data_IF_070420329781
#
_entry.id   IF_070420329781
#
_cell.length_a   1.000
_cell.length_b   1.000
_cell.length_c   1.000
_cell.angle_alpha   90.00
_cell.angle_beta   90.00
_cell.angle_gamma   90.00
#
_symmetry.space_group_name_H-M   'P 1'
#
loop_
_entity.id
_entity.type
_entity.pdbx_description
1 polymer ?
#
# COMPACT_ATOMS: atom_id res chain seq x y z
N UNK A 1 -86.65 98.01 9.85
CA UNK A 1 -87.66 98.43 10.58
C UNK A 1 -88.09 96.92 11.27
N UNK A 2 -88.45 97.13 12.46
CA UNK A 2 -89.27 96.09 13.43
C UNK A 2 -88.78 94.40 12.83
N UNK A 3 -88.64 93.75 14.46
CA UNK A 3 -88.91 94.35 15.98
C UNK A 3 -88.77 92.49 16.36
N UNK A 4 -88.05 92.55 17.08
CA UNK A 4 -88.54 92.31 19.07
C UNK A 4 -88.86 91.09 19.36
N UNK A 5 -88.26 90.57 20.31
CA UNK A 5 -88.60 89.96 21.26
C UNK A 5 -88.04 89.24 22.19
N UNK A 6 -87.05 89.02 22.91
CA UNK A 6 -87.41 89.22 24.30
C UNK A 6 -87.89 87.54 25.43
N UNK A 7 -87.00 87.78 26.35
CA UNK A 7 -86.19 86.85 27.15
C UNK A 7 -86.93 86.49 27.95
N UNK A 8 -86.66 85.98 29.48
CA UNK A 8 -85.23 85.85 29.97
C UNK A 8 -84.80 84.55 30.52
N UNK A 9 -83.90 84.46 31.35
CA UNK A 9 -83.60 84.14 32.31
C UNK A 9 -81.85 83.50 32.44
N UNK A 10 -81.14 84.15 33.48
CA UNK A 10 -79.87 83.90 33.40
C UNK A 10 -79.32 82.64 34.12
N UNK A 11 -78.03 82.12 33.89
CA UNK A 11 -77.27 81.26 34.63
C UNK A 11 -75.96 81.21 34.46
N UNK A 12 -74.65 80.89 34.98
CA UNK A 12 -73.67 81.73 34.89
C UNK A 12 -72.77 80.65 34.32
N UNK A 13 -71.74 81.73 33.00
CA UNK A 13 -70.67 80.89 32.44
C UNK A 13 -69.88 79.65 33.38
N UNK A 14 -70.23 78.86 33.27
CA UNK A 14 -69.24 77.56 33.68
C UNK A 14 -68.45 76.75 32.75
N UNK A 15 -67.28 77.56 32.42
CA UNK A 15 -66.36 76.19 31.22
C UNK A 15 -66.10 75.07 31.91
N UNK A 16 -66.61 74.40 30.98
CA UNK A 16 -65.88 72.73 31.65
C UNK A 16 -65.82 71.78 29.75
N UNK A 17 -64.77 71.52 29.94
CA UNK A 17 -64.09 70.66 29.30
C UNK A 17 -64.76 69.47 29.10
N UNK A 18 -65.98 69.78 28.04
CA UNK A 18 -66.33 67.80 28.25
C UNK A 18 -64.98 67.07 26.68
N UNK A 19 -64.64 65.93 27.11
CA UNK A 19 -63.62 64.94 26.46
C UNK A 19 -64.79 64.23 26.14
N UNK A 20 -63.71 64.34 24.48
CA UNK A 20 -63.92 63.14 23.86
C UNK A 20 -64.30 61.80 24.62
N UNK A 21 -65.65 61.10 24.37
CA UNK A 21 -65.76 59.74 24.68
C UNK A 21 -64.69 59.13 24.02
N UNK A 22 -63.74 58.55 24.32
CA UNK A 22 -62.85 57.34 23.29
C UNK A 22 -63.39 55.78 23.67
N UNK A 23 -64.88 55.86 23.50
CA UNK A 23 -65.43 54.48 23.36
C UNK A 23 -64.23 53.23 23.01
N UNK A 24 -63.48 52.15 23.80
CA UNK A 24 -62.86 51.56 23.48
C UNK A 24 -63.39 50.47 23.49
N UNK A 25 -63.80 49.99 22.05
CA UNK A 25 -64.87 48.78 21.61
C UNK A 25 -63.64 47.52 22.29
N UNK A 26 -63.92 46.62 23.36
CA UNK A 26 -63.57 45.10 23.37
C UNK A 26 -64.24 44.63 22.75
N UNK A 27 -63.45 44.64 21.57
CA UNK A 27 -64.02 43.37 20.46
C UNK A 27 -63.76 42.29 21.53
N UNK A 28 -65.10 41.16 21.26
CA UNK A 28 -64.66 40.13 21.88
C UNK A 28 -63.83 38.72 21.35
N UNK A 29 -63.26 38.05 21.13
CA UNK A 29 -62.44 37.12 20.97
C UNK A 29 -63.08 36.07 19.97
N UNK A 30 -62.04 36.23 18.68
CA UNK A 30 -63.05 35.67 17.83
C UNK A 30 -62.62 33.96 17.50
N UNK A 31 -63.56 33.22 17.64
CA UNK A 31 -63.79 31.80 17.94
C UNK A 31 -62.54 31.88 17.32
N UNK A 32 -61.64 30.97 17.95
CA UNK A 32 -60.18 30.61 17.62
C UNK A 32 -59.40 30.92 17.33
N UNK A 33 -59.69 32.88 18.06
CA UNK A 33 -57.82 33.43 18.28
C UNK A 33 -58.09 33.56 19.34
N UNK A 34 -56.11 33.70 19.70
CA UNK A 34 -55.38 33.68 21.05
C UNK A 34 -55.60 35.29 21.13
N UNK A 35 -56.03 35.96 22.48
CA UNK A 35 -55.61 37.27 22.43
C UNK A 35 -54.06 37.42 22.63
N UNK A 36 -52.79 38.46 22.08
CA UNK A 36 -51.82 38.63 22.44
C UNK A 36 -51.33 39.18 23.97
N UNK A 37 -52.20 40.35 24.35
CA UNK A 37 -52.27 40.66 25.55
C UNK A 37 -52.76 40.11 27.02
N UNK A 38 -51.76 39.87 27.12
CA UNK A 38 -51.86 39.01 28.59
C UNK A 38 -51.17 37.42 28.86
N UNK A 39 -50.21 37.55 27.80
CA UNK A 39 -49.15 36.12 27.29
C UNK A 39 -47.84 36.56 28.28
N UNK A 40 -47.12 36.28 28.27
CA UNK A 40 -45.56 36.28 28.51
C UNK A 40 -45.17 37.06 27.46
N UNK A 41 -44.41 37.42 28.21
CA UNK A 41 -42.94 38.47 27.42
C UNK A 41 -42.69 37.67 26.14
N UNK A 42 -41.74 36.98 26.53
CA UNK A 42 -41.48 35.77 25.70
C UNK A 42 -42.22 35.79 24.25
N UNK A 43 -43.27 34.92 24.79
CA UNK A 43 -44.25 34.21 23.85
C UNK A 43 -45.25 35.72 22.96
N UNK A 44 -45.17 36.93 23.94
CA UNK A 44 -45.75 38.14 22.87
C UNK A 44 -45.00 38.28 22.12
N UNK A 45 -44.04 38.43 22.22
CA UNK A 45 -42.55 38.98 21.41
C UNK A 45 -42.79 37.70 19.89
N UNK A 46 -42.87 36.50 20.43
CA UNK A 46 -42.87 35.57 19.33
C UNK A 46 -44.32 35.93 18.43
N UNK A 47 -45.53 36.10 18.92
CA UNK A 47 -46.30 35.75 18.69
C UNK A 47 -47.21 36.56 17.90
N UNK A 48 -46.52 38.44 18.14
CA UNK A 48 -46.69 39.52 17.59
C UNK A 48 -46.18 39.47 16.10
N UNK A 49 -45.07 38.78 15.46
CA UNK A 49 -44.26 38.47 14.57
C UNK A 49 -45.18 37.45 13.61
N UNK A 50 -46.04 37.24 14.01
CA UNK A 50 -47.29 36.07 13.20
C UNK A 50 -48.47 36.58 13.27
N UNK A 51 -49.06 37.63 14.08
CA UNK A 51 -50.13 38.74 13.56
C UNK A 51 -49.75 39.64 12.71
N UNK A 52 -50.33 38.93 10.92
CA UNK A 52 -49.88 39.72 10.02
C UNK A 52 -51.08 41.22 9.71
N UNK A 53 -52.22 40.57 10.52
CA UNK A 53 -53.62 41.83 10.32
C UNK A 53 -52.98 42.69 10.97
N UNK A 54 -52.40 42.90 12.07
CA UNK A 54 -52.36 43.69 13.41
C UNK A 54 -53.75 44.12 14.65
N UNK A 55 -54.43 42.72 14.33
CA UNK A 55 -55.32 42.87 15.31
C UNK A 55 -55.45 42.64 16.73
N UNK A 56 -54.26 42.29 17.04
CA UNK A 56 -53.59 41.84 18.63
C UNK A 56 -53.95 40.62 19.11
N UNK A 57 -54.90 39.80 18.33
CA UNK A 57 -54.96 38.20 18.27
C UNK A 57 -54.11 37.26 16.91
N UNK A 58 -54.64 36.13 17.59
CA UNK A 58 -53.97 35.25 16.00
C UNK A 58 -54.50 34.28 15.78
N UNK A 59 -55.28 34.48 14.68
CA UNK A 59 -55.74 33.34 14.04
C UNK A 59 -55.56 31.80 13.42
N UNK A 60 -56.34 31.03 13.52
CA UNK A 60 -56.35 29.29 13.05
C UNK A 60 -55.32 29.65 11.97
N UNK A 61 -55.36 30.52 10.85
CA UNK A 61 -54.06 30.62 9.71
C UNK A 61 -52.96 31.06 9.95
N UNK A 62 -53.06 32.00 10.73
CA UNK A 62 -51.38 32.57 11.48
C UNK A 62 -50.78 31.34 12.78
N UNK A 63 -51.73 30.77 13.39
CA UNK A 63 -51.02 29.94 14.46
C UNK A 63 -50.60 28.51 13.82
N UNK A 64 -50.64 27.83 12.47
CA UNK A 64 -49.99 27.18 11.62
C UNK A 64 -48.49 27.35 11.16
N UNK A 65 -48.28 28.86 10.91
CA UNK A 65 -47.40 29.44 10.47
C UNK A 65 -46.33 29.14 11.92
N UNK A 66 -46.65 29.38 13.01
CA UNK A 66 -46.61 29.27 14.31
C UNK A 66 -45.88 28.27 15.01
N UNK A 67 -46.76 27.03 14.55
CA UNK A 67 -46.17 25.68 14.29
C UNK A 67 -45.09 24.98 13.55
N UNK A 68 -45.41 25.61 12.26
CA UNK A 68 -44.37 25.13 11.75
C UNK A 68 -43.02 25.67 12.05
N UNK A 69 -43.19 26.66 12.35
CA UNK A 69 -41.11 27.15 12.89
C UNK A 69 -40.86 26.45 13.89
N UNK A 70 -41.88 26.35 15.37
CA UNK A 70 -41.85 25.32 16.06
C UNK A 70 -40.95 24.11 16.20
N UNK A 71 -41.78 23.52 15.24
CA UNK A 71 -41.54 22.18 14.78
C UNK A 71 -40.67 22.16 14.13
N UNK A 72 -39.61 22.83 13.35
CA UNK A 72 -38.44 23.53 12.35
C UNK A 72 -37.42 23.68 13.34
N UNK A 73 -37.85 24.44 14.23
CA UNK A 73 -36.73 25.10 15.67
C UNK A 73 -36.49 23.24 16.28
N UNK A 74 -37.13 22.80 16.86
CA UNK A 74 -37.15 21.45 17.59
C UNK A 74 -36.55 20.63 16.80
N UNK A 75 -36.61 20.07 15.62
CA UNK A 75 -35.96 19.33 14.94
C UNK A 75 -34.42 19.97 14.48
N UNK A 76 -34.04 21.45 13.92
CA UNK A 76 -32.81 21.63 14.57
C UNK A 76 -32.14 21.66 15.59
N UNK A 77 -32.82 21.85 16.80
CA UNK A 77 -32.27 21.26 18.27
C UNK A 77 -31.56 20.14 18.04
N UNK A 78 -32.50 19.12 17.96
CA UNK A 78 -32.28 17.44 18.01
C UNK A 78 -30.74 17.07 17.16
N UNK A 79 -30.82 17.86 15.81
CA UNK A 79 -30.18 17.28 14.47
C UNK A 79 -29.18 18.09 15.22
N UNK A 80 -28.70 18.89 15.69
CA UNK A 80 -27.65 19.62 15.84
C UNK A 80 -27.18 19.41 17.20
N UNK A 81 -27.60 18.76 18.62
CA UNK A 81 -27.11 17.75 19.43
C UNK A 81 -26.31 16.39 19.03
N UNK A 82 -27.36 15.88 17.97
CA UNK A 82 -27.30 14.32 17.53
C UNK A 82 -25.84 14.84 16.78
N UNK A 83 -25.31 15.74 16.31
CA UNK A 83 -24.75 16.20 15.46
C UNK A 83 -23.46 16.46 16.22
N UNK A 84 -23.77 16.93 17.29
CA UNK A 84 -22.48 17.55 18.12
C UNK A 84 -21.92 16.29 19.15
N UNK A 85 -22.84 15.21 19.59
CA UNK A 85 -22.53 14.08 20.05
C UNK A 85 -22.22 12.95 18.88
N UNK A 86 -22.02 13.21 17.66
CA UNK A 86 -21.30 12.14 16.78
C UNK A 86 -19.75 12.96 16.00
N UNK A 87 -19.74 14.21 16.52
CA UNK A 87 -18.37 14.54 16.02
C UNK A 87 -17.34 14.08 17.46
N UNK A 88 -18.25 14.73 18.43
CA UNK A 88 -17.18 14.62 19.79
C UNK A 88 -16.77 12.75 20.40
N UNK A 89 -17.85 11.89 19.76
CA UNK A 89 -17.48 10.67 19.71
C UNK A 89 -16.48 10.16 19.13
N UNK A 90 -17.02 10.89 17.19
CA UNK A 90 -15.58 10.81 16.18
C UNK A 90 -14.15 11.14 16.82
N UNK A 91 -14.26 12.24 17.77
CA UNK A 91 -12.80 12.64 18.04
C UNK A 91 -12.32 11.98 19.20
N UNK A 92 -12.93 11.21 19.61
CA UNK A 92 -12.57 10.27 20.98
C UNK A 92 -12.19 9.31 20.16
N UNK A 93 -12.71 8.61 19.15
CA UNK A 93 -12.24 7.28 18.09
C UNK A 93 -11.16 7.31 17.25
N UNK A 94 -10.85 9.13 16.95
CA UNK A 94 -9.40 9.45 16.40
C UNK A 94 -8.18 9.29 17.37
N UNK A 95 -8.49 9.72 18.54
CA UNK A 95 -7.43 9.95 19.83
C UNK A 95 -7.27 8.71 19.69
N UNK A 96 -8.50 7.78 20.12
CA UNK A 96 -8.02 6.00 20.57
C UNK A 96 -7.26 5.72 19.42
N UNK A 97 -7.58 5.71 18.28
CA UNK A 97 -7.06 4.87 17.38
C UNK A 97 -5.27 5.30 17.62
N UNK A 98 -5.07 7.09 17.69
CA UNK A 98 -3.67 7.60 17.49
C UNK A 98 -3.04 6.76 18.64
N UNK A 99 -3.30 6.39 19.50
CA UNK A 99 -2.91 6.03 21.19
C UNK A 99 -2.48 4.64 20.68
N UNK A 100 -3.67 3.83 19.90
CA UNK A 100 -3.31 2.47 19.31
C UNK A 100 -2.52 2.06 18.61
N UNK A 101 -2.52 2.89 17.53
CA UNK A 101 -1.45 2.74 16.52
C UNK A 101 0.39 3.23 17.28
N UNK A 102 0.14 4.22 17.85
CA UNK A 102 1.57 4.80 18.87
C UNK A 102 2.05 3.32 19.61
N UNK A 103 1.26 2.65 20.34
CA UNK A 103 1.50 1.43 21.14
C UNK A 103 1.68 0.08 20.38
N UNK A 104 1.27 0.12 19.07
CA UNK A 104 1.75 -0.87 18.92
C UNK A 104 2.92 -0.86 17.93
N UNK A 105 3.69 0.43 17.25
CA UNK A 105 4.48 0.85 17.14
C UNK A 105 5.51 0.24 17.59
N UNK A 106 5.62 1.16 19.07
CA UNK A 106 6.59 0.87 20.42
C UNK A 106 6.49 -0.77 20.47
N UNK A 107 5.55 -1.74 20.70
CA UNK A 107 5.80 -3.48 21.02
C UNK A 107 6.05 -3.93 19.70
N UNK A 108 5.98 -3.65 18.70
CA UNK A 108 6.90 -3.75 17.72
C UNK A 108 8.49 -3.33 17.61
N UNK A 109 8.65 -2.42 17.86
CA UNK A 109 10.44 -1.95 18.26
C UNK A 109 10.46 -2.88 19.66
N UNK A 110 10.09 -3.12 20.76
CA UNK A 110 10.45 -3.46 21.42
C UNK A 110 10.90 -5.07 21.54
N UNK A 111 10.69 -5.84 20.35
CA UNK A 111 11.23 -7.08 20.01
C UNK A 111 12.35 -7.31 19.72
N UNK A 112 13.45 -6.38 19.01
CA UNK A 112 14.79 -6.44 19.01
C UNK A 112 15.40 -6.08 19.49
N UNK A 113 16.71 -6.66 20.47
CA UNK A 113 17.75 -6.12 20.82
C UNK A 113 19.15 -6.45 20.00
N UNK A 114 20.34 -5.13 20.79
CA UNK A 114 21.66 -6.17 20.13
C UNK A 114 22.33 -6.38 20.61
N UNK A 115 23.16 -7.64 20.54
CA UNK A 115 23.78 -8.68 21.42
C UNK A 115 25.06 -8.84 20.56
N UNK A 116 26.10 -7.82 21.21
CA UNK A 116 27.22 -7.90 20.54
C UNK A 116 26.91 -7.13 18.89
N UNK A 117 27.37 -7.41 17.88
CA UNK A 117 27.04 -7.04 15.99
C UNK A 117 25.96 -7.11 15.60
N UNK A 118 25.09 -7.81 16.33
CA UNK A 118 24.00 -8.22 15.75
C UNK A 118 22.76 -8.27 16.13
N UNK A 119 21.60 -7.90 15.44
CA UNK A 119 20.58 -7.58 15.82
C UNK A 119 19.95 -8.88 16.28
N UNK A 120 19.06 -9.26 17.24
CA UNK A 120 18.62 -10.55 17.41
C UNK A 120 17.25 -10.66 17.88
N UNK A 121 16.36 -11.09 18.10
CA UNK A 121 14.85 -11.14 18.61
C UNK A 121 15.16 -11.50 19.83
N UNK A 122 14.16 -11.09 20.48
CA UNK A 122 13.92 -10.85 22.11
C UNK A 122 13.82 -12.50 23.18
N UNK A 123 13.24 -13.09 22.39
CA UNK A 123 12.60 -14.17 22.70
C UNK A 123 13.71 -15.64 22.10
N UNK A 124 14.34 -15.61 21.20
CA UNK A 124 14.70 -16.79 20.23
C UNK A 124 16.53 -16.31 20.60
N UNK A 125 17.15 -15.27 20.68
CA UNK A 125 18.25 -15.61 20.45
C UNK A 125 18.76 -15.41 19.59
N UNK A 126 18.35 -15.48 17.80
CA UNK A 126 17.82 -16.19 16.90
C UNK A 126 18.58 -14.60 15.94
N UNK A 127 19.24 -14.10 15.39
CA UNK A 127 19.46 -13.46 14.43
C UNK A 127 18.58 -12.88 13.73
N UNK A 128 18.21 -11.56 14.00
CA UNK A 128 16.63 -10.98 13.06
C UNK A 128 17.11 -11.20 11.42
N UNK A 129 16.94 -12.46 10.89
CA UNK A 129 16.97 -12.80 9.29
C UNK A 129 15.71 -11.53 8.58
N UNK A 130 16.95 -10.91 7.93
CA UNK A 130 16.15 -9.92 7.02
C UNK A 130 15.87 -10.88 5.71
N UNK A 131 14.40 -10.66 5.14
CA UNK A 131 14.20 -11.83 3.78
C UNK A 131 14.99 -11.71 2.66
N UNK A 132 16.00 -11.35 2.56
CA UNK A 132 16.94 -11.26 1.51
C UNK A 132 18.08 -12.06 2.16
N UNK A 133 18.55 -12.32 3.40
CA UNK A 133 19.63 -13.23 3.64
C UNK A 133 19.91 -14.79 4.00
N UNK A 134 18.42 -15.19 3.91
CA UNK A 134 18.62 -16.76 3.67
C UNK A 134 18.54 -17.59 2.19
N UNK A 135 19.95 -18.12 2.09
CA UNK A 135 19.92 -18.52 0.53
C UNK A 135 20.57 -19.59 1.37
N UNK A 136 20.28 -21.14 1.18
CA UNK A 136 20.81 -21.90 1.51
C UNK A 136 21.07 -22.55 -0.21
N UNK A 137 21.99 -23.64 -0.04
CA UNK A 137 22.81 -24.31 -1.42
C UNK A 137 22.08 -25.86 -1.19
N UNK A 138 21.00 -26.04 -2.64
CA UNK A 138 20.64 -27.66 -2.75
C UNK A 138 22.05 -28.27 -2.69
N UNK A 139 22.53 -29.21 -2.26
CA UNK A 139 23.40 -30.56 -2.07
C UNK A 139 23.36 -30.51 -3.26
N UNK A 140 22.31 -31.14 -4.10
CA UNK A 140 22.32 -32.11 -5.42
C UNK A 140 22.60 -30.98 -6.97
N UNK A 141 21.78 -29.62 -6.78
CA UNK A 141 22.45 -29.23 -7.80
C UNK A 141 23.52 -27.62 -7.96
N UNK A 142 24.05 -27.59 -6.12
CA UNK A 142 24.74 -26.40 -5.90
C UNK A 142 24.33 -25.30 -6.65
N UNK A 143 22.89 -25.42 -6.37
CA UNK A 143 21.77 -23.89 -6.66
C UNK A 143 21.93 -22.82 -5.62
N UNK A 144 22.16 -21.71 -5.62
CA UNK A 144 21.26 -21.12 -4.30
C UNK A 144 19.92 -21.04 -4.86
N UNK A 145 18.90 -21.63 -3.56
CA UNK A 145 17.87 -21.41 -3.32
C UNK A 145 17.58 -20.13 -2.07
N UNK A 146 16.37 -19.57 -2.33
CA UNK A 146 15.72 -18.52 -1.59
C UNK A 146 14.35 -19.27 -1.01
N UNK A 147 14.30 -19.22 -0.24
CA UNK A 147 12.89 -19.40 0.48
C UNK A 147 12.01 -19.93 -0.37
N UNK A 148 11.60 -21.13 -0.30
CA UNK A 148 10.04 -21.62 -0.95
C UNK A 148 10.52 -21.37 -2.49
N UNK A 149 10.77 -20.76 -3.64
CA UNK A 149 10.96 -20.60 -4.67
C UNK A 149 12.16 -20.71 -5.40
N UNK A 150 11.74 -21.28 -6.38
CA UNK A 150 12.76 -21.38 -7.58
C UNK A 150 14.21 -21.22 -7.75
N UNK A 151 15.00 -21.75 -8.05
CA UNK A 151 16.61 -21.81 -8.35
C UNK A 151 16.77 -20.05 -8.82
N UNK A 152 17.42 -19.34 -8.07
CA UNK A 152 17.94 -18.53 -8.69
C UNK A 152 19.18 -18.41 -9.40
N UNK A 153 19.06 -18.53 -10.70
CA UNK A 153 20.03 -19.11 -11.68
C UNK A 153 21.53 -18.90 -11.63
N UNK A 154 21.89 -20.00 -10.87
CA UNK A 154 23.35 -20.13 -10.48
C UNK A 154 24.21 -20.81 -11.72
N UNK A 155 25.48 -20.38 -11.52
CA UNK A 155 26.37 -21.25 -12.67
C UNK A 155 26.57 -22.16 -11.93
N UNK A 156 27.05 -23.34 -13.07
CA UNK A 156 27.65 -24.51 -12.14
C UNK A 156 29.23 -24.27 -12.51
N UNK A 157 29.59 -24.75 -10.79
CA UNK A 157 30.89 -24.30 -10.48
C UNK A 157 31.56 -25.71 -11.26
N UNK A 158 32.71 -25.19 -11.90
CA UNK A 158 33.42 -25.87 -12.72
C UNK A 158 35.02 -26.22 -12.16
N UNK A 159 35.15 -27.24 -12.28
CA UNK A 159 36.77 -27.84 -11.54
C UNK A 159 38.08 -27.48 -12.62
N UNK A 160 38.40 -26.87 -12.80
CA UNK A 160 40.14 -27.12 -13.81
C UNK A 160 40.65 -28.28 -13.50
N UNK A 161 41.22 -29.22 -14.01
CA UNK A 161 42.16 -29.93 -13.95
C UNK A 161 42.66 -30.45 -15.26
N UNK A 162 44.06 -30.66 -15.24
CA UNK A 162 44.51 -31.46 -16.19
C UNK A 162 44.21 -32.89 -16.94
N UNK A 163 43.75 -32.78 -18.18
CA UNK A 163 42.77 -34.16 -18.79
C UNK A 163 43.88 -35.18 -19.17
N UNK A 164 43.56 -36.75 -18.70
CA UNK A 164 44.59 -37.29 -18.69
C UNK A 164 43.97 -38.62 -19.28
N UNK A 165 44.35 -39.48 -19.93
CA UNK A 165 43.92 -40.95 -20.41
C UNK A 165 43.55 -41.91 -18.79
N UNK A 166 44.38 -41.67 -18.29
CA UNK A 166 44.62 -42.10 -17.02
C UNK A 166 43.66 -41.80 -15.75
N UNK A 167 42.61 -41.09 -16.42
CA UNK A 167 41.75 -40.72 -14.93
C UNK A 167 40.70 -41.93 -14.89
N UNK A 168 40.08 -41.67 -13.54
CA UNK A 168 38.93 -42.84 -13.24
C UNK A 168 37.45 -41.99 -13.92
N UNK A 169 37.05 -43.41 -14.57
CA UNK A 169 35.57 -43.29 -15.37
C UNK A 169 34.66 -42.47 -14.05
N UNK A 170 34.85 -42.49 -12.94
CA UNK A 170 34.19 -41.71 -12.10
C UNK A 170 34.20 -40.04 -12.49
N UNK A 171 35.68 -39.39 -12.06
CA UNK A 171 35.88 -38.23 -12.67
C UNK A 171 35.42 -37.84 -14.41
N UNK A 172 35.82 -38.64 -15.03
CA UNK A 172 35.68 -38.58 -16.63
C UNK A 172 33.87 -37.89 -16.67
N UNK A 173 33.30 -38.75 -15.92
CA UNK A 173 31.49 -38.53 -15.93
C UNK A 173 31.16 -37.56 -15.51
N UNK A 174 32.14 -36.18 -15.12
CA UNK A 174 31.86 -35.22 -14.58
C UNK A 174 32.43 -34.50 -15.27
N UNK A 175 33.19 -34.71 -16.47
CA UNK A 175 33.47 -33.86 -17.58
C UNK A 175 32.69 -33.43 -18.32
N UNK A 176 33.15 -32.09 -18.55
CA UNK A 176 31.64 -31.04 -19.47
C UNK A 176 31.95 -30.54 -20.34
N UNK A 177 33.51 -29.73 -19.88
CA UNK A 177 33.99 -28.87 -21.25
C UNK A 177 35.22 -29.57 -21.42
N UNK A 178 36.03 -29.43 -22.29
CA UNK A 178 37.63 -29.48 -22.20
C UNK A 178 37.76 -27.69 -23.23
N UNK A 179 39.27 -27.46 -22.73
CA UNK A 179 39.83 -26.19 -23.35
C UNK A 179 41.31 -26.40 -23.60
N UNK A 180 41.51 -26.46 -25.14
CA UNK A 180 42.88 -26.48 -25.38
C UNK A 180 43.56 -25.07 -25.89
N UNK A 181 44.22 -24.94 -25.23
CA UNK A 181 44.98 -24.01 -25.04
C UNK A 181 46.22 -24.01 -26.49
N UNK A 182 45.85 -23.14 -27.63
CA UNK A 182 47.07 -22.81 -28.22
C UNK A 182 48.75 -22.19 -28.21
N UNK A 183 49.55 -22.64 -29.18
CA UNK A 183 50.37 -22.46 -28.89
C UNK A 183 50.89 -20.89 -28.91
N UNK A 184 50.21 -19.88 -29.82
CA UNK A 184 49.54 -18.52 -29.74
C UNK A 184 48.94 -17.96 -28.59
N UNK A 185 48.58 -18.65 -27.85
CA UNK A 185 47.67 -18.04 -26.54
C UNK A 185 46.35 -18.45 -26.71
N UNK A 186 45.78 -18.67 -27.70
CA UNK A 186 44.65 -18.89 -28.09
C UNK A 186 43.68 -20.32 -27.68
N UNK A 187 42.51 -20.14 -26.80
CA UNK A 187 41.93 -20.96 -26.29
C UNK A 187 40.24 -21.40 -26.79
N UNK A 188 40.61 -22.62 -27.19
CA UNK A 188 39.85 -23.09 -27.41
C UNK A 188 38.62 -24.26 -26.97
N UNK A 189 37.50 -23.67 -26.51
CA UNK A 189 36.25 -24.83 -25.83
C UNK A 189 35.66 -25.92 -26.37
N UNK A 190 35.67 -27.11 -26.18
CA UNK A 190 34.94 -27.79 -26.59
C UNK A 190 33.98 -28.17 -25.36
N UNK A 191 32.76 -28.75 -25.61
CA UNK A 191 31.48 -28.90 -24.82
C UNK A 191 31.86 -30.34 -25.19
N UNK A 192 31.40 -31.73 -23.96
CA UNK A 192 31.89 -33.32 -24.16
C UNK A 192 30.69 -33.34 -24.30
N UNK A 193 30.39 -33.89 -25.16
CA UNK A 193 29.11 -35.16 -24.85
C UNK A 193 29.24 -36.42 -25.05
N UNK A 194 30.32 -37.38 -24.96
CA UNK A 194 30.85 -38.57 -24.24
C UNK A 194 32.34 -38.70 -24.46
N UNK A 195 32.91 -40.09 -23.69
CA UNK A 195 34.21 -40.00 -24.02
C UNK A 195 34.34 -41.51 -23.65
N UNK A 196 35.47 -42.16 -24.30
CA UNK A 196 35.72 -44.07 -24.31
C UNK A 196 37.07 -43.65 -23.94
N UNK A 197 37.59 -44.76 -23.06
CA UNK A 197 39.11 -45.04 -22.83
C UNK A 197 39.04 -46.00 -23.52
N UNK A 198 40.20 -46.34 -24.63
CA UNK A 198 40.46 -47.19 -25.52
C UNK A 198 42.03 -47.82 -24.34
N UNK A 199 42.07 -48.97 -24.04
CA UNK A 199 42.99 -49.66 -23.72
C UNK A 199 44.30 -50.21 -24.65
N UNK A 200 44.86 -49.08 -24.69
CA UNK A 200 46.47 -49.22 -25.87
C UNK A 200 47.37 -48.62 -25.24
N UNK A 201 48.26 -49.22 -25.22
CA UNK A 201 49.95 -48.77 -25.26
C UNK A 201 50.44 -47.80 -25.50
N UNK A 202 50.43 -46.50 -25.51
CA UNK A 202 49.82 -45.80 -24.53
C UNK A 202 48.56 -45.88 -24.64
N UNK A 203 47.70 -45.39 -23.75
CA UNK A 203 46.40 -45.25 -23.07
C UNK A 203 45.31 -44.35 -24.33
N UNK A 204 44.67 -44.31 -25.11
CA UNK A 204 43.70 -43.37 -25.69
C UNK A 204 42.36 -42.98 -24.81
N UNK A 205 42.07 -41.53 -24.61
CA UNK A 205 41.11 -41.32 -24.08
C UNK A 205 40.26 -40.48 -25.62
N UNK A 206 39.29 -40.96 -25.96
CA UNK A 206 38.75 -40.27 -27.07
C UNK A 206 37.52 -39.55 -26.60
N UNK A 207 37.29 -38.38 -26.98
CA UNK A 207 36.22 -37.35 -26.51
C UNK A 207 35.56 -36.89 -27.31
N UNK A 208 33.64 -37.16 -27.43
CA UNK A 208 33.61 -37.12 -28.17
C UNK A 208 32.41 -35.57 -27.89
N UNK A 209 32.55 -34.30 -28.95
CA UNK A 209 32.00 -33.14 -29.00
C UNK A 209 31.27 -33.23 -30.15
N UNK A 210 29.91 -32.03 -30.13
CA UNK A 210 29.54 -31.76 -31.12
C UNK A 210 29.91 -31.57 -32.66
N UNK A 211 31.02 -31.42 -32.79
CA UNK A 211 32.06 -30.83 -33.85
C UNK A 211 32.99 -31.96 -34.29
N UNK A 212 32.89 -33.31 -33.61
CA UNK A 212 33.93 -34.01 -34.20
C UNK A 212 34.71 -35.18 -32.65
N UNK A 213 35.12 -36.13 -33.17
CA UNK A 213 35.71 -36.65 -31.82
C UNK A 213 37.42 -36.05 -31.80
N UNK A 214 37.81 -36.11 -30.17
CA UNK A 214 38.99 -35.53 -30.18
C UNK A 214 39.78 -36.94 -29.73
N UNK A 215 41.17 -37.06 -30.12
CA UNK A 215 42.10 -38.56 -29.45
C UNK A 215 42.65 -37.84 -28.49
N UNK A 216 42.98 -38.04 -27.38
CA UNK A 216 44.17 -37.79 -26.43
C UNK A 216 44.84 -38.84 -26.09
N UNK A 217 46.56 -38.76 -26.46
CA UNK A 217 47.46 -39.72 -26.36
C UNK A 217 48.52 -39.69 -25.51
N UNK A 218 48.41 -39.93 -24.18
CA UNK A 218 49.55 -38.99 -23.12
C UNK A 218 49.04 -37.20 -23.25
N UNK A 219 49.65 -36.68 -23.17
CA UNK A 219 49.43 -35.37 -23.94
C UNK A 219 49.00 -34.96 -24.88
N UNK A 220 48.96 -35.35 -25.50
CA UNK A 220 49.00 -35.35 -26.98
C UNK A 220 47.62 -35.49 -27.69
N UNK A 221 47.09 -34.29 -27.93
CA UNK A 221 45.78 -33.87 -28.51
C UNK A 221 45.49 -34.51 -30.04
N UNK A 222 44.96 -34.94 -30.62
CA UNK A 222 44.33 -35.13 -31.68
C UNK A 222 43.11 -34.98 -32.35
N UNK A 223 42.41 -34.65 -33.61
CA UNK A 223 41.12 -34.40 -33.68
C UNK A 223 40.75 -34.92 -35.09
N UNK A 224 39.87 -35.83 -35.11
CA UNK A 224 39.06 -36.33 -36.80
C UNK A 224 37.94 -35.17 -36.77
N UNK A 225 37.81 -34.82 -37.66
CA UNK A 225 36.58 -33.54 -38.13
C UNK A 225 36.70 -32.05 -37.65
N UNK A 226 36.53 -31.37 -38.16
CA UNK A 226 35.67 -29.57 -37.93
C UNK A 226 36.49 -28.89 -36.95
N UNK A 227 36.35 -29.89 -35.23
CA UNK A 227 37.14 -29.38 -34.09
C UNK A 227 39.00 -29.51 -34.93
N UNK A 228 39.33 -30.13 -35.88
CA UNK A 228 40.80 -30.21 -35.91
C UNK A 228 41.09 -28.59 -36.72
N UNK A 229 40.16 -28.49 -37.82
CA UNK A 229 40.55 -27.18 -38.55
C UNK A 229 40.37 -25.86 -37.55
N UNK A 230 39.26 -25.96 -36.39
CA UNK A 230 39.64 -24.62 -35.55
C UNK A 230 41.08 -24.80 -34.47
N UNK A 231 41.71 -25.65 -34.67
CA UNK A 231 43.16 -25.87 -33.64
C UNK A 231 43.97 -25.86 -34.57
N UNK A 232 43.98 -25.92 -36.15
CA UNK A 232 45.20 -25.65 -36.98
C UNK A 232 45.82 -24.33 -37.42
N UNK A 233 46.16 -24.14 -36.36
CA UNK A 233 47.51 -22.23 -37.00
C UNK A 233 48.41 -23.49 -37.33
N UNK A 234 49.02 -23.35 -38.50
CA UNK A 234 50.22 -23.72 -39.10
C UNK A 234 50.48 -24.39 -39.68
N UNK A 235 50.54 -24.46 -41.38
CA UNK A 235 49.91 -25.48 -42.35
C UNK A 235 50.87 -27.14 -41.91
N UNK A 236 49.89 -28.08 -42.47
CA UNK A 236 50.26 -28.96 -42.66
C UNK A 236 50.41 -30.34 -41.73
N UNK A 237 49.74 -30.48 -40.68
CA UNK A 237 49.79 -31.41 -39.97
C UNK A 237 48.60 -31.77 -38.75
N UNK A 238 48.15 -32.46 -39.00
CA UNK A 238 46.87 -33.09 -38.29
C UNK A 238 47.41 -32.89 -36.65
N UNK A 239 48.04 -32.80 -36.31
CA UNK A 239 48.83 -33.35 -34.84
C UNK A 239 48.94 -32.06 -33.75
N UNK A 240 48.64 -31.76 -33.41
CA UNK A 240 48.94 -30.72 -32.05
C UNK A 240 49.97 -31.29 -30.95
N UNK A 241 51.29 -31.23 -31.57
CA UNK A 241 51.92 -31.59 -30.54
C UNK A 241 52.72 -30.20 -29.73
N UNK A 242 52.18 -30.53 -28.30
CA UNK A 242 52.48 -29.79 -26.86
C UNK A 242 51.41 -28.68 -26.93
N UNK A 243 49.99 -28.97 -26.68
CA UNK A 243 49.21 -28.37 -25.78
C UNK A 243 48.17 -28.54 -24.46
N UNK A 244 48.63 -27.74 -23.51
CA UNK A 244 48.07 -28.74 -22.44
C UNK A 244 46.56 -28.27 -22.34
N UNK A 245 45.89 -29.59 -22.31
CA UNK A 245 44.56 -29.60 -22.46
C UNK A 245 44.20 -30.15 -20.71
N UNK A 246 43.12 -28.88 -20.52
CA UNK A 246 42.49 -28.59 -19.55
C UNK A 246 40.93 -29.44 -19.60
N UNK A 247 40.83 -30.11 -18.57
CA UNK A 247 39.19 -30.30 -18.51
C UNK A 247 38.83 -29.76 -17.33
N UNK A 248 37.29 -29.41 -17.58
CA UNK A 248 36.20 -28.65 -16.93
C UNK A 248 35.46 -29.79 -16.53
N UNK A 249 35.60 -29.75 -14.56
CA UNK A 249 34.70 -31.21 -14.31
C UNK A 249 33.97 -30.23 -13.55
N UNK A 250 32.43 -31.22 -13.65
CA UNK A 250 31.26 -30.50 -12.92
C UNK A 250 31.39 -30.64 -11.42
N UNK A 251 31.51 -29.84 -10.32
CA UNK A 251 31.51 -30.17 -8.81
C UNK A 251 30.19 -31.40 -8.56
N UNK A 252 31.04 -32.39 -7.98
CA UNK A 252 29.82 -33.75 -7.12
C UNK A 252 29.95 -33.79 -5.88
#
# INVERSE_FOLDING_TARGET
MSSSSMRPDGEPTVTATLAAEDAVYEVSPRYGSVVIKGLSLEAQTVLTKFDRNGDGEVDESELEGVVDVLVKEQFKGRMFLSGILMVTFSLILLLASSFGLTWAVVSLHTDTTIRGRVIVRKHSDQPLQLASSDLTVDPTSGALLSRGSKVVGTSTLYTSRSLNANMTTRLLNTLARISVNGTDGVQVGFRVTGYAVTASSPPELHISTPTGVLVLVGDRLSGASAAASLLETGGGGRELVGQSVVGLFTAT
#
